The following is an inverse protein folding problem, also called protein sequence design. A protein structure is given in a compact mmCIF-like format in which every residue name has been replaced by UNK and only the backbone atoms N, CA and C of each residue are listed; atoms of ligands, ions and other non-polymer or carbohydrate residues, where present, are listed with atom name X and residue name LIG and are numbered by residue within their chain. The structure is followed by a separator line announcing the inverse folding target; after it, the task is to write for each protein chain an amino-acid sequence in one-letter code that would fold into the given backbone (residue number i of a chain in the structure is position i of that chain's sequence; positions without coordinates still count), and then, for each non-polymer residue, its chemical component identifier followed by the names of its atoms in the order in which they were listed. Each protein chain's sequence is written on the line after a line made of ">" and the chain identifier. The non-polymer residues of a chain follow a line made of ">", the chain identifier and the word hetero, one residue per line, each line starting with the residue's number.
data_IF_907393292606
#
_entry.id   IF_907393292606
#
_cell.length_a   1.000
_cell.length_b   1.000
_cell.length_c   1.000
_cell.angle_alpha   90.00
_cell.angle_beta   90.00
_cell.angle_gamma   90.00
#
_symmetry.space_group_name_H-M   'P 1'
#
loop_
_entity.id
_entity.type
_entity.pdbx_description
1 polymer ?
#
# COMPACT_ATOMS: atom_id res chain seq x y z
N UNK A 1 -12.72 -23.32 3.03
CA UNK A 1 -11.79 -22.13 3.39
C UNK A 1 -10.69 -21.66 2.83
N UNK A 2 -10.95 -19.71 1.68
CA UNK A 2 -10.12 -20.07 0.78
C UNK A 2 -8.66 -19.62 1.73
N UNK A 3 -7.42 -20.15 1.64
CA UNK A 3 -6.34 -20.03 2.21
C UNK A 3 -5.79 -18.90 1.67
N UNK A 4 -6.24 -17.37 2.42
CA UNK A 4 -5.75 -16.57 2.24
C UNK A 4 -4.28 -16.30 2.49
N UNK A 5 -3.66 -15.98 0.80
CA UNK A 5 -2.06 -15.51 1.31
C UNK A 5 -2.07 -14.27 2.16
N UNK A 6 -2.90 -13.34 2.27
CA UNK A 6 -2.40 -12.57 3.16
C UNK A 6 -3.76 -12.28 4.37
N UNK A 7 -3.36 -12.74 5.49
CA UNK A 7 -4.60 -13.11 6.20
C UNK A 7 -4.74 -11.64 7.46
N UNK A 8 -3.59 -11.04 7.16
CA UNK A 8 -4.31 -9.76 7.53
C UNK A 8 -4.89 -8.33 6.42
N UNK A 9 -4.72 -8.21 5.53
CA UNK A 9 -4.87 -7.65 4.12
C UNK A 9 -4.31 -5.88 4.12
N UNK A 10 -3.14 -5.41 4.98
CA UNK A 10 -2.69 -4.67 5.11
C UNK A 10 -2.57 -3.87 3.97
N UNK A 11 -1.74 -4.51 2.68
CA UNK A 11 -1.74 -4.03 1.60
C UNK A 11 -2.56 -3.76 0.80
N UNK A 12 -4.22 -4.94 1.06
CA UNK A 12 -5.15 -4.72 0.02
C UNK A 12 -6.37 -3.37 0.60
N UNK A 13 -6.36 -3.12 2.04
CA UNK A 13 -6.67 -1.94 2.73
C UNK A 13 -5.82 -0.76 2.28
N UNK A 14 -4.95 -0.53 2.65
CA UNK A 14 -4.36 0.47 1.40
C UNK A 14 -4.20 0.74 0.55
N UNK A 15 -4.73 -0.08 -0.19
CA UNK A 15 -4.66 0.07 -2.52
C UNK A 15 -6.31 0.57 -1.97
N UNK A 16 -7.26 0.00 -1.21
CA UNK A 16 -8.49 0.15 -0.75
C UNK A 16 -8.74 1.34 -0.24
N UNK A 17 -8.07 2.31 0.52
CA UNK A 17 -7.99 3.78 0.74
C UNK A 17 -7.63 4.42 0.07
N UNK A 18 -6.66 4.17 -0.80
CA UNK A 18 -6.55 5.13 -1.88
C UNK A 18 -7.75 5.39 -2.93
N UNK A 19 -8.33 4.38 -3.32
CA UNK A 19 -9.64 4.62 -3.86
C UNK A 19 -10.51 6.09 -3.39
N UNK A 20 -10.51 5.89 -2.21
CA UNK A 20 -11.64 6.72 -1.72
C UNK A 20 -10.72 8.15 -1.15
N UNK A 21 -9.41 8.52 -1.74
CA UNK A 21 -8.67 9.58 -1.50
C UNK A 21 -8.79 10.90 -2.74
N UNK A 22 -9.19 10.25 -3.72
CA UNK A 22 -9.70 10.97 -5.06
C UNK A 22 -8.39 11.89 -5.60
N UNK A 23 -6.96 11.08 -5.25
CA UNK A 23 -5.71 11.18 -6.27
C UNK A 23 -5.52 10.36 -7.21
N UNK A 24 -4.44 10.98 -8.14
CA UNK A 24 -4.13 10.22 -9.45
C UNK A 24 -2.90 9.47 -8.83
N UNK A 25 -2.76 7.98 -9.57
CA UNK A 25 -2.29 6.87 -9.22
C UNK A 25 -0.76 7.22 -9.51
N UNK A 26 -0.16 8.57 -8.74
CA UNK A 26 1.45 9.28 -9.14
C UNK A 26 2.18 9.44 -7.90
N UNK A 27 3.13 9.18 -7.26
CA UNK A 27 4.31 9.39 -6.14
C UNK A 27 3.44 10.56 -5.26
N UNK A 28 2.95 11.98 -5.84
CA UNK A 28 2.19 13.22 -4.74
C UNK A 28 0.91 12.62 -4.47
N UNK A 29 0.23 11.39 -4.75
CA UNK A 29 -1.11 10.84 -4.73
C UNK A 29 -0.28 9.25 -3.79
N UNK A 30 0.46 8.94 -3.83
CA UNK A 30 0.84 7.90 -2.93
C UNK A 30 1.29 8.65 -1.67
N UNK A 31 2.58 9.35 -1.43
CA UNK A 31 2.44 10.41 -0.26
C UNK A 31 1.10 10.81 0.46
N UNK A 32 0.59 11.20 -0.47
CA UNK A 32 -0.75 11.76 0.41
C UNK A 32 -1.35 10.62 1.07
N UNK A 33 -1.27 9.21 -0.01
CA UNK A 33 -2.36 7.88 0.91
C UNK A 33 -1.42 7.81 2.35
N UNK A 34 0.07 7.51 2.20
CA UNK A 34 0.98 7.34 3.37
C UNK A 34 0.63 8.31 4.63
N UNK A 35 0.49 9.72 4.69
CA UNK A 35 0.37 10.46 5.56
C UNK A 35 -0.85 10.47 6.14
N UNK A 36 -1.71 10.02 5.07
CA UNK A 36 -3.32 9.70 5.48
C UNK A 36 -3.88 8.71 6.18
N UNK A 37 -3.29 7.58 5.84
CA UNK A 37 -3.31 5.93 6.49
C UNK A 37 -2.54 6.20 7.67
N UNK A 38 -1.30 6.92 8.21
CA UNK A 38 -0.82 7.42 9.46
C UNK A 38 -1.68 7.98 10.11
N UNK A 39 -2.37 9.03 10.02
CA UNK A 39 -3.20 9.84 10.78
C UNK A 39 -4.57 9.47 10.98
N UNK A 40 -5.41 8.64 10.72
CA UNK A 40 -6.28 7.66 10.07
C UNK A 40 -5.70 6.10 11.26
N UNK A 41 -4.94 5.59 10.71
CA UNK A 41 -4.56 3.91 11.43
C UNK A 41 -4.01 3.90 12.16
N UNK A 42 -3.06 4.77 12.45
CA UNK A 42 -1.35 5.33 13.34
C UNK A 42 -0.83 4.64 12.77
N UNK A 43 0.90 4.79 13.43
CA UNK A 43 2.52 4.08 13.26
C UNK A 43 2.18 2.42 12.81
N UNK A 44 1.75 2.44 14.33
CA UNK A 44 1.93 0.60 14.30
C UNK A 44 1.20 -0.58 13.41
N UNK A 45 -0.20 0.62 12.75
CA UNK A 45 -0.60 -0.19 11.54
C UNK A 45 0.02 -0.02 10.68
N UNK A 46 0.60 1.32 10.05
CA UNK A 46 1.45 1.38 9.03
C UNK A 46 2.85 0.48 9.43
N UNK A 47 3.40 0.35 10.00
CA UNK A 47 4.40 -0.86 10.42
C UNK A 47 4.30 -2.34 9.80
N UNK A 48 3.13 -2.68 10.32
CA UNK A 48 2.48 -4.17 9.78
C UNK A 48 2.04 -4.05 8.63
N UNK A 49 1.70 -2.95 7.74
CA UNK A 49 1.89 -2.66 6.25
C UNK A 49 2.83 -2.72 5.86
N UNK A 50 4.08 -1.96 6.14
CA UNK A 50 5.64 -1.98 5.67
C UNK A 50 5.76 -3.42 6.15
N UNK A 51 5.84 -4.31 6.99
CA UNK A 51 6.25 -5.80 7.10
C UNK A 51 5.52 -6.80 6.05
N UNK A 52 4.30 -6.25 5.46
CA UNK A 52 3.35 -6.82 4.83
C UNK A 52 3.84 -6.93 2.88
N UNK A 53 4.31 -5.44 2.56
CA UNK A 53 4.63 -4.88 1.49
C UNK A 53 6.37 -5.83 1.89
N UNK A 54 7.01 -5.76 2.46
CA UNK A 54 8.19 -6.78 2.12
C UNK A 54 7.96 -7.78 2.07
N UNK A 55 7.17 -8.64 2.34
CA UNK A 55 6.65 -10.06 1.61
C UNK A 55 6.61 -10.10 0.52
N UNK A 56 5.55 -9.43 -0.42
CA UNK A 56 4.83 -8.91 -1.39
C UNK A 56 6.42 -9.00 -2.16
N UNK A 57 6.90 -7.68 -1.93
CA UNK A 57 8.65 -7.63 -2.79
C UNK A 57 8.93 -9.30 -2.57
N UNK A 58 9.36 -10.14 -1.25
CA UNK A 58 10.30 -11.23 -1.23
C UNK A 58 9.53 -12.51 -2.60
N UNK A 59 8.29 -12.67 -2.00
CA UNK A 59 7.27 -13.19 -2.80
C UNK A 59 6.84 -13.14 -4.36
N UNK A 60 7.34 -12.01 -4.76
CA UNK A 60 6.63 -11.31 -6.16
C UNK A 60 5.24 -11.25 -6.46
N UNK A 61 4.77 -10.82 -5.45
CA UNK A 61 2.86 -11.28 -5.22
C UNK A 61 2.06 -10.25 -6.21
N UNK A 62 3.49 -9.13 -7.28
CA UNK A 62 2.15 -7.98 -7.64
C UNK A 62 1.29 -8.40 -8.18
N UNK A 63 1.12 -9.72 -8.96
CA UNK A 63 0.16 -9.97 -9.83
C UNK A 63 -1.30 -10.15 -8.70
N UNK A 64 -1.27 -10.59 -7.44
CA UNK A 64 -2.55 -10.90 -7.26
C UNK A 64 -3.03 -9.59 -6.60
N UNK A 65 -2.00 -8.69 -6.13
CA UNK A 65 -2.54 -7.01 -5.70
C UNK A 65 -3.28 -6.03 -7.44
N UNK A 66 -2.39 -6.80 -8.33
CA UNK A 66 -3.19 -6.01 -9.16
C UNK A 66 -4.62 -6.15 -9.89
N UNK A 67 -4.95 -7.65 -9.17
CA UNK A 67 -6.09 -8.24 -9.61
C UNK A 67 -7.36 -7.53 -8.45
N UNK A 68 -6.85 -7.19 -7.33
CA UNK A 68 -7.45 -6.80 -5.99
C UNK A 68 -7.36 -4.91 -6.66
N UNK A 69 -6.39 -4.11 -6.83
CA UNK A 69 -6.90 -2.94 -7.59
C UNK A 69 -7.77 -2.60 -8.46
N UNK A 70 -7.71 -4.03 -9.74
CA UNK A 70 -8.52 -3.70 -10.59
C UNK A 70 -10.14 -4.27 -10.23
N UNK A 71 -10.06 -4.98 -8.65
CA UNK A 71 -11.62 -4.84 -8.52
C UNK A 71 -11.99 -3.50 -7.29
N UNK A 72 -11.07 -2.88 -7.08
CA UNK A 72 -11.77 -1.63 -6.48
C UNK A 72 -11.72 -0.50 -8.05
N UNK A 73 -11.71 -1.05 -8.75
CA UNK A 73 -11.98 -0.02 -10.22
C UNK A 73 -10.70 1.28 -9.79
N UNK A 74 -9.76 1.08 -9.39
CA UNK A 74 -8.87 2.13 -9.25
C UNK A 74 -8.33 1.94 -10.78
N UNK A 75 -8.53 3.48 -11.86
CA UNK A 75 -7.80 3.87 -12.98
C UNK A 75 -6.69 4.16 -12.78
N UNK A 76 -5.56 3.16 -13.49
CA UNK A 76 -3.79 3.49 -13.50
C UNK A 76 -3.28 2.59 -12.94
N UNK A 77 -3.73 2.08 -11.86
CA UNK A 77 -2.96 1.60 -11.00
C UNK A 77 -2.52 -0.07 -11.31
N UNK A 78 -1.77 0.10 -11.93
CA UNK A 78 -0.66 -1.40 -12.29
C UNK A 78 0.12 -1.90 -11.84
N UNK A 79 1.12 -2.72 -12.28
CA UNK A 79 1.81 -3.52 -11.58
C UNK A 79 2.74 -2.27 -11.12
N UNK A 80 3.55 -1.06 -12.05
CA UNK A 80 4.36 -0.28 -12.14
C UNK A 80 4.06 0.29 -10.92
N UNK A 81 2.52 1.05 -10.80
CA UNK A 81 2.17 1.73 -9.49
C UNK A 81 1.66 1.37 -8.52
N UNK A 82 1.72 0.16 -7.88
CA UNK A 82 1.56 -0.56 -7.06
C UNK A 82 2.88 -0.96 -6.81
N UNK A 83 3.94 -0.69 -7.43
CA UNK A 83 5.02 -1.20 -6.82
C UNK A 83 5.74 0.52 -6.28
N UNK A 84 5.90 1.59 -6.94
CA UNK A 84 6.02 2.70 -6.95
C UNK A 84 5.60 3.13 -5.23
N UNK A 85 3.81 2.57 -5.30
CA UNK A 85 2.80 3.08 -4.12
C UNK A 85 3.34 2.55 -2.70
N UNK A 86 4.31 0.96 -2.77
CA UNK A 86 5.15 0.32 -1.65
C UNK A 86 5.85 1.08 -1.57
N UNK A 87 7.21 1.16 -2.41
CA UNK A 87 8.59 2.05 -2.16
C UNK A 87 8.09 3.63 -1.75
N UNK A 88 6.78 4.31 -1.87
CA UNK A 88 6.71 5.64 -1.28
C UNK A 88 6.12 5.35 0.03
N UNK A 89 5.63 4.51 0.51
CA UNK A 89 5.48 3.86 1.61
C UNK A 89 6.49 3.70 2.99
N UNK A 90 7.11 2.74 2.28
CA UNK A 90 8.40 2.61 2.69
C UNK A 90 9.18 3.60 3.15
N UNK A 91 9.28 4.30 1.71
CA UNK A 91 10.23 5.52 2.15
C UNK A 91 9.93 6.85 3.04
N UNK A 92 8.50 6.90 2.97
CA UNK A 92 7.83 7.57 4.71
C UNK A 92 7.89 6.88 6.05
N UNK A 93 8.14 5.58 6.33
CA UNK A 93 8.08 4.98 6.88
C UNK A 93 9.63 5.29 7.47
N UNK A 94 10.86 4.96 6.38
CA UNK A 94 12.00 5.02 7.03
C UNK A 94 12.36 6.68 7.56
N UNK A 95 12.12 7.30 6.89
CA UNK A 95 12.04 8.93 6.88
C UNK A 95 11.47 9.49 8.62
N UNK A 96 10.24 9.05 8.40
CA UNK A 96 10.21 8.93 10.40
C UNK A 96 10.91 8.58 11.28
N UNK A 97 11.09 6.92 11.09
CA UNK A 97 11.91 6.50 11.71
C UNK A 97 13.40 7.00 12.18
N UNK A 98 14.10 7.56 11.11
CA UNK A 98 15.11 8.27 11.29
C UNK A 98 15.13 9.73 11.71
N UNK A 99 13.59 10.26 12.01
CA UNK A 99 13.53 11.32 12.90
C UNK A 99 13.27 11.22 14.38
N UNK A 100 13.87 10.10 14.78
CA UNK A 100 14.05 9.62 16.47
C UNK A 100 14.90 9.23 16.56
#
# INVERSE_FOLDING_TARGET
>A
MENNKYPEHYFEHYIFSFSGIGYMPNEAGFEKLAKLYIDIEGIDEFFNLIKEIQIIKTNNDWLYFKSIAEGFEIEGLDIVKLKEMAEVAINIFNTISESY
#
